data_IF_384379745439
#
_entry.id   IF_384379745439
#
_cell.length_a   1.000
_cell.length_b   1.000
_cell.length_c   1.000
_cell.angle_alpha   90.00
_cell.angle_beta   90.00
_cell.angle_gamma   90.00
#
_symmetry.space_group_name_H-M   'P 1'
#
loop_
_entity.id
_entity.type
_entity.pdbx_description
1 polymer ?
#
# COMPACT_ATOMS: atom_id res chain seq x y z
N UNK A 1 -31.93 -14.95 4.69
CA UNK A 1 -30.58 -14.34 4.80
C UNK A 1 -29.61 -14.82 5.74
N UNK A 2 -28.99 -16.28 5.70
CA UNK A 2 -28.50 -17.12 6.87
C UNK A 2 -26.66 -17.25 6.40
N UNK A 3 -26.85 -17.19 5.00
CA UNK A 3 -25.04 -17.83 4.55
C UNK A 3 -23.93 -16.83 4.64
N UNK A 4 -24.13 -15.46 4.95
CA UNK A 4 -23.17 -14.65 4.99
C UNK A 4 -22.00 -14.88 6.67
N UNK A 5 -23.11 -15.03 7.35
CA UNK A 5 -22.48 -14.83 8.84
C UNK A 5 -22.32 -16.50 9.20
N UNK A 6 -22.18 -17.71 8.55
CA UNK A 6 -22.09 -19.12 8.59
C UNK A 6 -20.76 -18.99 7.99
N UNK A 7 -20.47 -18.27 6.67
CA UNK A 7 -19.51 -18.47 5.53
C UNK A 7 -17.91 -17.81 6.23
N UNK A 8 -17.99 -17.01 7.55
CA UNK A 8 -17.09 -16.29 8.17
C UNK A 8 -16.43 -17.25 9.26
N UNK A 9 -17.04 -18.10 10.05
CA UNK A 9 -16.97 -19.01 10.96
C UNK A 9 -15.68 -19.55 10.67
N UNK A 10 -15.76 -20.20 9.50
CA UNK A 10 -15.03 -20.95 9.00
C UNK A 10 -13.40 -20.01 7.88
N UNK A 11 -13.29 -18.84 8.02
CA UNK A 11 -12.53 -17.63 7.75
C UNK A 11 -11.27 -18.24 8.22
N UNK A 12 -9.95 -18.13 7.66
CA UNK A 12 -8.46 -18.25 8.46
C UNK A 12 -8.70 -16.65 9.24
N UNK A 13 -7.98 -17.17 10.70
CA UNK A 13 -7.72 -15.68 11.48
C UNK A 13 -6.85 -15.43 10.64
N UNK A 14 -5.65 -15.32 9.87
CA UNK A 14 -4.71 -15.28 9.15
C UNK A 14 -5.25 -13.92 8.21
N UNK A 15 -6.38 -13.95 7.57
CA UNK A 15 -6.85 -13.01 6.64
C UNK A 15 -8.05 -12.60 7.12
N UNK A 16 -8.84 -12.23 8.57
CA UNK A 16 -9.70 -12.29 8.78
C UNK A 16 -9.95 -10.41 9.13
N UNK A 17 -10.82 -9.90 8.89
CA UNK A 17 -11.11 -8.45 9.32
C UNK A 17 -11.00 -8.11 10.70
N UNK A 18 -11.12 -9.15 11.50
CA UNK A 18 -10.69 -8.97 13.27
C UNK A 18 -9.28 -8.90 13.35
N UNK A 19 -8.62 -9.64 12.62
CA UNK A 19 -7.14 -9.66 13.07
C UNK A 19 -6.52 -8.46 12.28
N UNK A 20 -7.39 -7.43 11.63
CA UNK A 20 -6.26 -6.39 11.27
C UNK A 20 -7.28 -5.06 11.90
N UNK A 21 -8.42 -5.49 12.43
CA UNK A 21 -9.03 -4.48 13.44
C UNK A 21 -8.14 -4.33 14.76
N UNK A 22 -7.77 -5.52 14.88
CA UNK A 22 -7.39 -6.11 16.36
C UNK A 22 -5.85 -5.11 16.44
N UNK A 23 -4.96 -5.66 14.98
CA UNK A 23 -4.00 -4.96 14.79
C UNK A 23 -4.00 -3.60 15.00
N UNK A 24 -4.84 -2.79 14.22
CA UNK A 24 -4.99 -1.34 14.00
C UNK A 24 -5.71 -0.68 15.86
N UNK A 25 -6.54 -1.36 16.52
CA UNK A 25 -6.65 -1.01 18.02
C UNK A 25 -5.70 -1.18 18.70
N UNK A 26 -4.48 -2.12 18.52
CA UNK A 26 -3.44 -2.40 19.11
C UNK A 26 -2.49 -1.02 18.80
N UNK A 27 -2.03 -1.08 17.78
CA UNK A 27 -1.43 0.03 17.06
C UNK A 27 -2.12 1.88 17.78
N UNK A 28 -3.10 1.75 17.23
CA UNK A 28 -3.56 3.36 17.70
C UNK A 28 -4.05 3.97 19.48
N UNK A 29 -4.05 2.27 20.19
CA UNK A 29 -3.83 2.40 21.53
C UNK A 29 -5.27 2.49 22.08
N UNK A 30 -6.24 2.08 20.95
CA UNK A 30 -7.74 1.97 21.23
C UNK A 30 -7.79 0.42 22.30
N UNK A 31 -6.99 -0.05 22.09
CA UNK A 31 -7.27 -1.40 22.65
C UNK A 31 -5.32 -1.17 24.26
N UNK A 32 -5.80 -0.25 25.27
CA UNK A 32 -4.44 -0.20 26.12
C UNK A 32 -3.51 -2.07 26.55
N UNK A 33 -2.24 -1.49 26.49
CA UNK A 33 -1.47 -2.59 26.77
C UNK A 33 -1.98 -3.10 28.08
N UNK A 34 -2.35 -2.86 29.10
CA UNK A 34 -3.09 -3.08 30.42
C UNK A 34 -4.12 -4.08 29.83
N UNK A 35 -5.20 -4.00 29.07
CA UNK A 35 -5.80 -4.66 28.51
C UNK A 35 -5.79 -6.51 28.63
N UNK A 36 -6.43 -7.44 28.90
CA UNK A 36 -6.64 -8.90 29.07
C UNK A 36 -6.78 -9.15 27.94
N UNK A 37 -6.66 -10.34 27.49
CA UNK A 37 -7.34 -10.71 25.59
C UNK A 37 -8.79 -10.87 26.04
N UNK A 38 -9.23 -11.14 27.18
CA UNK A 38 -10.77 -11.72 27.39
C UNK A 38 -11.27 -10.07 27.26
N UNK A 39 -10.95 -8.94 27.90
CA UNK A 39 -11.42 -7.15 27.99
C UNK A 39 -11.27 -7.12 26.62
N UNK A 40 -10.46 -7.61 25.68
CA UNK A 40 -10.06 -7.22 24.33
C UNK A 40 -11.28 -7.70 23.64
N UNK A 41 -11.30 -9.38 23.42
CA UNK A 41 -12.42 -9.98 23.29
C UNK A 41 -13.79 -9.44 23.33
N UNK A 42 -14.43 -9.12 24.47
CA UNK A 42 -15.51 -8.38 24.70
C UNK A 42 -15.36 -7.11 23.98
N UNK A 43 -14.85 -6.19 23.77
CA UNK A 43 -14.15 -4.82 23.09
C UNK A 43 -15.67 -4.56 21.96
N UNK A 44 -15.03 -5.60 21.11
CA UNK A 44 -15.53 -5.82 19.28
C UNK A 44 -16.68 -6.82 19.35
N UNK A 45 -17.94 -6.56 18.89
CA UNK A 45 -18.84 -7.50 17.99
C UNK A 45 -18.19 -8.26 17.35
N UNK A 46 -17.18 -7.92 16.42
CA UNK A 46 -16.39 -8.52 15.27
C UNK A 46 -15.40 -9.75 15.88
N UNK A 47 -14.57 -9.59 16.86
CA UNK A 47 -14.06 -10.64 17.45
C UNK A 47 -14.70 -12.09 17.82
N UNK A 48 -16.34 -11.64 18.33
CA UNK A 48 -16.69 -12.68 18.69
C UNK A 48 -17.44 -13.69 17.77
N UNK A 49 -16.96 -13.47 16.73
CA UNK A 49 -16.67 -14.64 15.13
C UNK A 49 -15.69 -15.79 15.63
N UNK A 50 -14.81 -15.71 16.27
CA UNK A 50 -13.59 -16.76 16.29
C UNK A 50 -13.95 -17.21 18.09
N UNK A 51 -13.64 -18.73 18.14
CA UNK A 51 -13.92 -18.84 19.78
C UNK A 51 -13.01 -18.49 20.19
N UNK A 52 -13.11 -18.16 21.62
CA UNK A 52 -12.15 -16.82 22.48
C UNK A 52 -10.89 -17.63 22.78
N UNK A 53 -11.03 -19.16 23.07
CA UNK A 53 -9.84 -19.39 23.18
C UNK A 53 -8.76 -19.59 22.04
N UNK A 54 -9.08 -19.54 20.78
CA UNK A 54 -8.12 -19.01 19.60
C UNK A 54 -7.97 -17.68 19.49
N UNK A 55 -8.98 -16.85 19.98
CA UNK A 55 -8.75 -15.13 19.91
C UNK A 55 -7.50 -14.95 21.08
N UNK A 56 -7.54 -15.64 21.82
CA UNK A 56 -6.60 -14.95 22.98
C UNK A 56 -4.96 -15.62 22.43
N UNK A 57 -5.10 -16.63 21.92
CA UNK A 57 -3.76 -17.34 21.82
C UNK A 57 -3.64 -15.89 20.78
N UNK A 58 -4.44 -15.96 19.44
CA UNK A 58 -3.79 -15.04 18.53
C UNK A 58 -3.47 -13.27 19.04
N UNK A 59 -4.40 -13.35 20.44
CA UNK A 59 -4.03 -11.84 20.51
C UNK A 59 -2.59 -11.65 21.41
N UNK A 60 -2.46 -12.52 22.14
CA UNK A 60 -0.90 -12.95 22.86
C UNK A 60 0.06 -12.96 21.42
N UNK A 61 -0.07 -13.99 20.62
CA UNK A 61 1.00 -13.62 19.13
C UNK A 61 1.50 -12.64 18.42
N UNK A 62 0.44 -11.93 18.28
CA UNK A 62 0.18 -10.43 17.26
C UNK A 62 0.89 -9.34 18.46
N UNK A 63 0.15 -9.31 19.57
CA UNK A 63 1.14 -8.25 20.72
C UNK A 63 2.47 -8.69 20.65
N UNK A 64 2.90 -9.93 20.55
CA UNK A 64 4.74 -10.07 20.70
C UNK A 64 5.29 -9.58 19.73
N UNK A 65 4.30 -9.77 18.36
CA UNK A 65 5.02 -9.47 16.86
C UNK A 65 5.21 -8.15 16.94
N UNK A 66 4.32 -7.09 17.22
CA UNK A 66 4.21 -5.68 17.53
C UNK A 66 5.54 -5.07 18.23
N UNK A 67 5.24 -5.84 19.41
CA UNK A 67 6.75 -5.26 20.38
C UNK A 67 8.19 -5.83 20.10
N UNK A 68 8.22 -6.65 19.02
CA UNK A 68 9.51 -7.08 18.24
C UNK A 68 9.66 -6.12 17.37
N UNK A 69 8.36 -5.57 16.27
CA UNK A 69 8.50 -5.02 15.36
C UNK A 69 8.92 -2.92 15.44
N UNK A 70 8.15 -2.97 17.28
CA UNK A 70 8.77 -1.79 17.57
C UNK A 70 10.03 -1.72 18.13
N UNK A 71 10.95 -2.88 19.14
CA UNK A 71 11.75 -3.01 19.15
C UNK A 71 13.07 -2.60 18.11
N UNK A 72 12.51 -3.14 16.83
CA UNK A 72 13.36 -3.52 15.76
C UNK A 72 13.34 -1.82 14.73
N UNK A 73 12.19 -1.20 14.97
CA UNK A 73 12.32 0.19 14.38
C UNK A 73 12.67 1.05 15.24
N UNK A 74 13.00 0.72 16.36
CA UNK A 74 14.05 1.27 17.52
C UNK A 74 15.06 1.36 17.25
N UNK A 75 15.65 0.17 16.64
CA UNK A 75 17.32 -0.35 16.42
C UNK A 75 17.51 0.21 15.54
N UNK A 76 16.31 0.34 14.50
CA UNK A 76 16.54 0.91 13.10
C UNK A 76 17.34 2.49 12.71
N UNK A 77 16.14 3.18 13.58
CA UNK A 77 16.04 4.57 13.59
C UNK A 77 17.47 4.93 14.00
N UNK A 78 17.78 4.31 14.88
CA UNK A 78 19.22 4.67 15.76
C UNK A 78 20.45 4.27 14.39
N UNK A 79 20.43 3.85 14.18
CA UNK A 79 21.54 3.33 12.97
C UNK A 79 21.30 3.83 12.17
N UNK A 80 19.87 4.56 11.64
CA UNK A 80 20.04 5.49 10.36
C UNK A 80 20.52 7.27 11.07
N UNK A 81 20.42 6.98 12.47
CA UNK A 81 21.29 8.22 12.47
C UNK A 81 22.65 8.22 12.71
N UNK A 82 23.26 7.33 13.10
CA UNK A 82 24.83 7.27 12.96
C UNK A 82 25.00 7.15 11.27
N UNK A 83 24.51 6.72 10.76
CA UNK A 83 24.29 6.62 9.14
C UNK A 83 24.50 8.08 8.68
N UNK A 84 23.62 8.54 8.98
CA UNK A 84 23.56 10.43 8.73
C UNK A 84 24.77 10.99 9.05
N UNK A 85 25.12 10.93 10.76
CA UNK A 85 26.73 11.41 11.02
C UNK A 85 27.17 10.78 10.15
N UNK A 86 27.76 9.94 9.60
CA UNK A 86 28.52 9.05 8.78
C UNK A 86 28.39 10.05 7.96
N UNK A 87 27.75 10.44 7.09
CA UNK A 87 27.18 10.65 5.45
C UNK A 87 27.66 12.34 5.56
N UNK A 88 27.56 13.07 6.74
CA UNK A 88 27.81 14.36 6.76
C UNK A 88 29.18 14.50 7.10
N UNK A 89 29.92 13.27 7.93
CA UNK A 89 31.33 13.40 7.83
C UNK A 89 31.60 13.26 6.42
N UNK A 90 31.44 12.66 6.17
CA UNK A 90 32.63 12.36 4.59
C UNK A 90 32.27 13.00 3.37
N UNK A 91 30.87 13.93 3.75
CA UNK A 91 30.84 14.99 2.82
C UNK A 91 31.62 16.36 3.50
N UNK A 92 32.21 16.56 4.47
CA UNK A 92 32.67 17.53 4.86
C UNK A 92 34.22 16.91 4.67
N UNK A 93 34.86 16.09 4.52
CA UNK A 93 35.97 15.42 4.40
C UNK A 93 36.43 15.32 2.66
N UNK A 94 34.87 14.91 2.09
CA UNK A 94 34.70 15.13 0.56
C UNK A 94 33.88 15.89 0.31
N UNK A 95 34.25 16.92 0.54
CA UNK A 95 32.88 18.59 -0.59
C UNK A 95 32.85 17.71 -1.99
N UNK A 96 31.52 18.11 -2.03
CA UNK A 96 30.79 17.78 -3.55
C UNK A 96 32.04 18.82 -4.62
N UNK A 97 32.62 18.17 -5.83
CA UNK A 97 32.83 19.04 -6.80
C UNK A 97 32.53 20.27 -6.64
N UNK A 98 32.60 21.49 -6.93
CA UNK A 98 31.98 22.45 -7.47
C UNK A 98 31.55 22.65 -8.63
N UNK A 99 30.02 22.35 -8.84
CA UNK A 99 29.58 21.82 -9.83
C UNK A 99 29.68 22.94 -11.11
N UNK A 100 30.49 22.96 -12.05
CA UNK A 100 31.31 23.88 -13.17
C UNK A 100 29.85 24.42 -13.92
N UNK A 101 28.92 23.61 -13.42
CA UNK A 101 27.53 24.74 -13.97
C UNK A 101 26.63 25.13 -13.45
N UNK A 102 25.69 26.16 -13.51
CA UNK A 102 24.37 26.32 -12.99
C UNK A 102 23.76 25.64 -12.14
N UNK A 103 23.34 25.88 -11.14
CA UNK A 103 22.17 24.85 -10.29
C UNK A 103 20.94 25.04 -11.53
N UNK A 104 20.64 24.38 -12.63
CA UNK A 104 19.18 23.88 -13.09
C UNK A 104 18.00 24.13 -13.02
N UNK A 105 17.81 23.01 -11.58
CA UNK A 105 16.66 22.96 -11.25
C UNK A 105 15.96 23.77 -10.80
N UNK A 106 16.63 25.25 -9.76
CA UNK A 106 15.76 26.40 -10.11
C UNK A 106 15.80 27.55 -11.18
N UNK A 107 16.52 27.05 -12.52
CA UNK A 107 16.64 27.68 -13.54
C UNK A 107 15.34 28.09 -14.07
N UNK A 108 15.11 29.53 -14.53
CA UNK A 108 13.65 29.98 -15.42
C UNK A 108 13.19 29.09 -16.39
N UNK A 109 14.40 28.86 -16.93
CA UNK A 109 14.25 27.85 -18.63
C UNK A 109 13.72 26.64 -18.04
N UNK A 110 13.93 26.25 -17.20
CA UNK A 110 13.23 24.55 -16.81
C UNK A 110 11.85 24.58 -16.05
N UNK A 111 11.56 25.91 -15.59
CA UNK A 111 10.17 26.02 -15.76
C UNK A 111 9.29 26.19 -16.59
N UNK A 112 9.99 27.06 -17.54
CA UNK A 112 9.45 27.58 -19.11
C UNK A 112 8.86 26.01 -20.04
N UNK A 113 10.15 25.29 -19.75
CA UNK A 113 9.70 23.69 -20.87
C UNK A 113 9.09 22.72 -20.26
N UNK A 114 8.89 23.00 -18.56
CA UNK A 114 8.09 22.04 -18.35
C UNK A 114 6.52 22.91 -19.13
N UNK A 115 6.22 24.01 -18.52
CA UNK A 115 4.94 24.81 -18.82
C UNK A 115 4.52 24.20 -20.55
N UNK A 116 5.95 24.68 -21.18
CA UNK A 116 5.37 24.13 -22.91
C UNK A 116 5.02 22.66 -22.87
N UNK A 117 6.45 21.95 -22.10
CA UNK A 117 5.76 20.93 -22.38
C UNK A 117 4.16 20.19 -21.82
N UNK A 118 4.11 20.77 -20.67
CA UNK A 118 2.73 20.50 -20.08
C UNK A 118 1.58 20.95 -21.05
N UNK A 119 1.65 21.86 -21.68
CA UNK A 119 0.77 22.62 -22.45
C UNK A 119 0.54 21.34 -23.63
N UNK A 120 1.45 20.99 -24.47
CA UNK A 120 1.77 20.37 -25.60
C UNK A 120 0.88 18.81 -25.45
N UNK A 121 1.13 18.23 -24.38
CA UNK A 121 0.22 17.00 -23.44
C UNK A 121 -1.12 17.38 -23.38
N UNK A 122 -2.04 18.39 -23.03
CA UNK A 122 -2.67 18.56 -22.79
C UNK A 122 -3.53 19.48 -23.70
N UNK A 123 -3.02 20.18 -24.78
CA UNK A 123 -3.51 20.29 -25.98
C UNK A 123 -3.97 18.95 -27.39
N UNK A 124 -2.91 18.05 -26.97
CA UNK A 124 -3.28 16.80 -27.51
C UNK A 124 -4.37 16.35 -26.93
N UNK A 125 -5.56 16.72 -27.94
CA UNK A 125 -6.83 16.04 -27.84
C UNK A 125 -6.61 14.39 -27.88
N UNK A 126 -7.68 13.45 -26.86
CA UNK A 126 -7.34 12.46 -26.82
C UNK A 126 -7.54 11.83 -28.45
N UNK A 127 -6.72 10.91 -28.64
CA UNK A 127 -7.26 11.07 -30.42
C UNK A 127 -8.18 10.18 -30.12
N UNK A 128 -9.42 11.00 -30.70
CA UNK A 128 -11.01 9.97 -30.91
C UNK A 128 -10.17 8.96 -32.03
N UNK A 129 -9.90 7.52 -31.50
CA UNK A 129 -9.54 6.48 -32.23
C UNK A 129 -11.45 6.05 -32.55
N UNK A 130 -11.94 6.71 -33.31
CA UNK A 130 -12.94 6.10 -34.02
C UNK A 130 -12.56 5.65 -34.81
N UNK A 131 -12.48 4.42 -34.60
CA UNK A 131 -12.35 3.18 -35.58
C UNK A 131 -13.15 3.70 -36.66
N UNK A 132 -13.19 3.73 -38.32
CA UNK A 132 -14.17 4.52 -39.15
C UNK A 132 -15.04 2.94 -38.74
N UNK A 133 -16.12 3.12 -39.00
CA UNK A 133 -17.51 2.32 -38.98
C UNK A 133 -16.89 1.05 -39.80
N UNK A 134 -16.64 0.93 -41.07
CA UNK A 134 -16.35 0.03 -42.04
C UNK A 134 -14.70 -1.11 -41.32
N UNK A 135 -14.24 -0.56 -40.18
CA UNK A 135 -13.33 -1.34 -39.80
C UNK A 135 -13.72 -2.27 -38.62
N UNK A 136 -15.09 -1.86 -37.87
CA UNK A 136 -15.89 -2.14 -36.89
C UNK A 136 -16.29 -3.42 -37.53
N UNK A 137 -17.03 -3.03 -38.71
CA UNK A 137 -17.94 -4.57 -39.15
C UNK A 137 -16.89 -5.61 -39.97
N UNK A 138 -15.67 -5.52 -40.40
CA UNK A 138 -14.90 -6.14 -41.00
C UNK A 138 -14.45 -6.91 -39.52
N UNK A 139 -14.39 -6.21 -38.36
CA UNK A 139 -13.46 -7.27 -37.01
C UNK A 139 -14.76 -7.96 -36.89
N UNK A 140 -15.97 -7.79 -36.48
CA UNK A 140 -17.27 -8.59 -36.23
C UNK A 140 -17.61 -9.53 -37.31
N UNK A 141 -17.17 -9.42 -38.59
CA UNK A 141 -17.23 -10.41 -39.64
C UNK A 141 -16.30 -11.48 -39.32
N UNK A 142 -15.17 -11.27 -39.35
CA UNK A 142 -14.20 -12.04 -38.53
C UNK A 142 -13.74 -12.59 -37.61
N UNK A 143 -14.84 -12.25 -36.60
CA UNK A 143 -15.19 -12.81 -35.11
C UNK A 143 -15.51 -13.98 -35.51
N UNK A 144 -16.62 -14.01 -36.09
CA UNK A 144 -17.90 -14.73 -36.50
C UNK A 144 -17.63 -15.55 -37.21
N UNK A 145 -16.66 -16.00 -38.40
CA UNK A 145 -16.40 -16.61 -38.80
C UNK A 145 -15.29 -17.20 -38.33
N UNK A 146 -14.65 -17.20 -37.41
CA UNK A 146 -13.88 -17.83 -36.32
C UNK A 146 -14.56 -18.97 -35.28
N UNK A 147 -15.75 -18.53 -35.19
CA UNK A 147 -16.67 -19.57 -34.25
C UNK A 147 -17.43 -20.60 -34.82
N UNK A 148 -17.70 -20.39 -35.95
CA UNK A 148 -18.36 -22.00 -37.07
C UNK A 148 -17.46 -22.81 -37.54
N UNK A 149 -15.86 -23.01 -36.82
CA UNK A 149 -15.04 -24.13 -37.12
C UNK A 149 -14.96 -25.32 -36.01
N UNK A 150 -15.47 -24.99 -34.51
CA UNK A 150 -15.64 -25.56 -33.60
C UNK A 150 -17.06 -26.79 -33.45
N UNK A 151 -17.74 -26.46 -34.41
CA UNK A 151 -18.96 -28.08 -34.27
C UNK A 151 -18.56 -29.01 -35.26
#
# INVERSE_FOLDING_TARGET
MASAEEEERDKKWESSEAKELLKQDLISGDIPLSWSAAMAYKHRPEFKKFEESRFTNNFYTLRAKLEKDYKRVETDSVAFEWDLVRLQELREENPPPKKPYPDWWPHKALRFAKKKMRQKYTSAQPRDTVLPAETAATLVEMMKARGDEEE
#
